data_IF_023530131804
#
_entry.id   IF_023530131804
#
_cell.length_a   1.000
_cell.length_b   1.000
_cell.length_c   1.000
_cell.angle_alpha   90.00
_cell.angle_beta   90.00
_cell.angle_gamma   90.00
#
_symmetry.space_group_name_H-M   'P 1'
#
loop_
_entity.id
_entity.type
_entity.pdbx_description
1 polymer ?
#
# COMPACT_ATOMS: atom_id res chain seq x y z
N UNK A 1 -39.51 -34.05 29.10
CA UNK A 1 -39.29 -32.75 29.53
C UNK A 1 -38.29 -32.48 28.71
N UNK A 2 -38.62 -31.27 27.90
CA UNK A 2 -37.10 -30.29 27.13
C UNK A 2 -36.88 -29.18 27.73
N UNK A 3 -36.12 -28.73 28.33
CA UNK A 3 -36.20 -27.45 28.97
C UNK A 3 -35.23 -26.71 27.90
N UNK A 4 -35.82 -25.49 26.85
CA UNK A 4 -35.29 -25.56 26.04
C UNK A 4 -34.85 -23.80 26.61
N UNK A 5 -33.62 -23.97 27.03
CA UNK A 5 -32.79 -22.55 27.28
C UNK A 5 -32.63 -21.51 26.74
N UNK A 6 -33.75 -20.39 25.53
CA UNK A 6 -33.25 -19.56 24.88
C UNK A 6 -32.01 -18.42 26.03
N UNK A 7 -30.71 -18.77 25.42
CA UNK A 7 -30.02 -17.90 26.11
C UNK A 7 -30.29 -16.36 25.33
N UNK A 8 -31.05 -15.72 25.24
CA UNK A 8 -31.14 -14.27 25.40
C UNK A 8 -30.23 -13.95 25.39
N UNK A 9 -29.29 -13.01 24.19
CA UNK A 9 -28.11 -12.14 23.80
C UNK A 9 -28.58 -11.20 23.73
N UNK A 10 -28.25 -9.95 24.70
CA UNK A 10 -29.16 -8.58 24.17
C UNK A 10 -28.43 -8.04 23.10
N UNK A 11 -29.01 -7.38 22.26
CA UNK A 11 -28.91 -6.54 21.02
C UNK A 11 -28.41 -5.77 21.39
N UNK A 12 -27.00 -5.38 21.38
CA UNK A 12 -26.20 -3.98 21.49
C UNK A 12 -26.79 -2.89 20.26
N UNK A 13 -27.31 -2.10 21.41
CA UNK A 13 -27.77 -0.66 21.30
C UNK A 13 -26.74 -0.11 19.97
N UNK A 14 -27.51 0.62 19.14
CA UNK A 14 -26.66 1.52 18.10
C UNK A 14 -25.82 2.63 18.61
N UNK A 15 -24.49 2.45 18.51
CA UNK A 15 -24.01 3.38 19.42
C UNK A 15 -23.57 4.34 17.85
N UNK A 16 -24.10 5.75 18.47
CA UNK A 16 -24.19 6.70 17.87
C UNK A 16 -22.52 7.17 17.51
N UNK A 17 -21.74 6.57 15.97
CA UNK A 17 -20.43 6.98 15.84
C UNK A 17 -20.32 8.19 16.38
N UNK A 18 -19.31 8.91 16.97
CA UNK A 18 -18.84 10.06 16.79
C UNK A 18 -18.64 11.00 15.46
N UNK A 19 -18.67 12.22 15.65
CA UNK A 19 -18.59 13.28 14.28
C UNK A 19 -17.03 12.40 13.54
N UNK A 20 -17.14 12.25 12.04
CA UNK A 20 -15.12 12.21 11.89
C UNK A 20 -14.92 13.69 12.13
N UNK A 21 -13.14 13.14 12.51
CA UNK A 21 -12.50 14.26 12.67
C UNK A 21 -12.68 15.43 11.91
N UNK A 22 -12.26 16.92 11.64
CA UNK A 22 -12.24 17.98 10.82
C UNK A 22 -11.01 17.45 9.15
N UNK A 23 -11.37 17.20 7.95
CA UNK A 23 -10.14 16.98 7.29
C UNK A 23 -9.41 17.89 7.30
N UNK A 24 -7.96 17.67 8.02
CA UNK A 24 -6.81 18.34 7.59
C UNK A 24 -5.94 17.78 6.96
N UNK A 25 -5.13 18.72 6.24
CA UNK A 25 -4.18 18.37 5.29
C UNK A 25 -3.03 17.45 5.97
N UNK A 26 -2.98 16.40 5.66
CA UNK A 26 -2.34 15.44 6.42
C UNK A 26 -0.20 15.05 5.92
N UNK A 27 -0.38 15.57 4.66
CA UNK A 27 0.67 15.35 3.69
C UNK A 27 1.88 15.78 4.04
N UNK A 28 2.09 16.83 5.02
CA UNK A 28 3.69 17.62 5.60
C UNK A 28 3.56 17.17 6.96
N UNK A 29 2.55 16.20 7.69
CA UNK A 29 3.10 15.73 8.92
C UNK A 29 4.55 14.95 9.13
N UNK A 30 5.59 14.69 9.77
CA UNK A 30 6.65 14.24 9.96
C UNK A 30 6.75 12.99 9.85
N UNK A 31 5.26 12.09 10.04
CA UNK A 31 5.06 10.73 9.95
C UNK A 31 5.11 10.15 9.03
N UNK A 32 4.78 11.34 7.66
CA UNK A 32 4.85 10.93 6.35
C UNK A 32 6.17 10.26 5.81
N UNK A 33 6.73 11.40 6.31
CA UNK A 33 7.50 11.50 5.76
C UNK A 33 9.01 10.35 6.07
N UNK A 34 8.36 9.99 7.06
CA UNK A 34 8.92 8.57 7.70
C UNK A 34 8.44 7.44 7.12
N UNK A 35 7.69 7.28 6.56
CA UNK A 35 6.65 6.41 5.87
C UNK A 35 6.97 6.06 4.40
N UNK A 36 7.44 7.44 3.79
CA UNK A 36 7.44 7.92 2.31
C UNK A 36 8.81 6.84 2.49
N UNK A 37 10.02 7.46 3.12
CA UNK A 37 10.87 6.99 3.53
C UNK A 37 10.80 5.05 3.22
N UNK A 38 10.36 4.62 4.65
CA UNK A 38 10.31 3.31 4.57
C UNK A 38 9.27 2.50 3.07
N UNK A 39 8.55 3.28 2.39
CA UNK A 39 8.27 2.75 1.67
C UNK A 39 9.12 3.09 -0.03
N UNK A 40 10.34 3.88 0.07
CA UNK A 40 11.60 3.33 -0.89
C UNK A 40 12.06 2.36 -0.42
N UNK A 41 12.89 2.65 0.61
CA UNK A 41 13.75 1.18 0.96
C UNK A 41 13.18 0.25 0.79
N UNK A 42 11.83 -0.54 1.17
CA UNK A 42 11.10 -1.52 1.16
C UNK A 42 11.02 -1.89 -0.40
N UNK A 43 10.27 -1.03 -1.56
CA UNK A 43 11.03 -0.97 -2.64
C UNK A 43 12.31 -1.10 -3.60
N UNK A 44 13.21 -0.64 -3.15
CA UNK A 44 14.64 -1.15 -3.35
C UNK A 44 15.11 -2.33 -3.08
N UNK A 45 14.27 -2.95 -1.64
CA UNK A 45 14.93 -4.36 -0.95
C UNK A 45 14.09 -5.32 -2.41
N UNK A 46 12.90 -4.71 -2.61
CA UNK A 46 12.17 -5.36 -3.73
C UNK A 46 13.30 -5.87 -5.10
N UNK A 47 13.94 -4.94 -5.45
CA UNK A 47 14.50 -4.82 -6.55
C UNK A 47 16.11 -5.77 -6.38
N UNK A 48 16.65 -5.62 -4.86
CA UNK A 48 17.76 -6.30 -4.73
C UNK A 48 17.28 -7.75 -4.25
N UNK A 49 16.30 -8.11 -4.50
CA UNK A 49 15.67 -9.15 -3.83
C UNK A 49 15.71 -9.91 -5.80
N UNK A 50 15.18 -9.63 -6.02
CA UNK A 50 14.68 -9.81 -7.96
C UNK A 50 15.83 -9.91 -8.25
N UNK A 51 16.69 -9.05 -8.20
CA UNK A 51 18.34 -8.93 -9.18
C UNK A 51 17.75 -7.89 -9.90
N UNK A 52 16.90 -6.87 -10.34
CA UNK A 52 16.45 -6.23 -11.30
C UNK A 52 17.05 -4.80 -10.30
N UNK A 53 17.16 -3.69 -11.82
CA UNK A 53 17.36 -2.51 -12.03
C UNK A 53 15.76 -1.82 -11.88
N UNK A 54 16.32 -0.47 -12.18
CA UNK A 54 15.04 0.42 -12.66
C UNK A 54 15.50 0.68 -14.35
N UNK A 55 15.75 0.04 -14.71
CA UNK A 55 15.66 -0.13 -16.33
C UNK A 55 15.02 -1.04 -16.27
N UNK A 56 15.35 -2.59 -15.92
CA UNK A 56 14.53 -3.75 -15.83
C UNK A 56 12.83 -3.31 -15.33
N UNK A 57 12.83 -2.47 -14.64
CA UNK A 57 11.52 -2.47 -14.06
C UNK A 57 10.75 -1.86 -14.62
N UNK A 58 11.04 -0.67 -14.78
CA UNK A 58 10.41 0.16 -15.99
C UNK A 58 9.90 -0.23 -17.68
N UNK A 59 10.98 -1.50 -17.85
CA UNK A 59 10.10 -2.55 -19.07
C UNK A 59 9.10 -3.20 -18.94
N UNK A 60 9.40 -4.02 -17.58
CA UNK A 60 8.41 -4.80 -17.14
C UNK A 60 6.70 -4.05 -16.96
N UNK A 61 7.19 -2.84 -16.19
CA UNK A 61 5.58 -2.08 -16.05
C UNK A 61 5.38 -1.52 -17.59
N UNK A 62 6.44 -1.14 -18.82
CA UNK A 62 5.86 -0.42 -19.98
C UNK A 62 5.19 -2.41 -20.76
N UNK A 63 5.37 -3.43 -20.53
CA UNK A 63 4.67 -4.67 -20.80
C UNK A 63 3.52 -4.79 -19.77
N UNK A 64 3.45 -4.18 -18.72
CA UNK A 64 1.99 -4.08 -18.09
C UNK A 64 1.12 -2.66 -18.44
N UNK A 65 1.27 -2.16 -19.17
CA UNK A 65 0.84 -0.79 -19.58
C UNK A 65 0.62 0.58 -18.98
N UNK A 66 1.67 0.35 -17.86
CA UNK A 66 1.98 1.59 -17.22
C UNK A 66 2.71 3.09 -17.87
N UNK A 67 3.21 2.79 -18.63
CA UNK A 67 4.38 3.75 -19.62
C UNK A 67 5.14 4.80 -18.81
N UNK A 68 6.50 4.61 -18.38
CA UNK A 68 7.25 5.10 -17.61
C UNK A 68 8.67 5.14 -18.10
N UNK A 69 9.13 6.17 -18.07
CA UNK A 69 10.69 5.61 -18.76
C UNK A 69 11.35 5.24 -17.12
N UNK A 70 12.65 4.67 -17.11
CA UNK A 70 13.80 4.37 -16.40
C UNK A 70 14.13 5.66 -15.06
N UNK A 71 14.26 6.76 -15.93
CA UNK A 71 14.50 8.09 -15.07
C UNK A 71 13.09 8.57 -14.28
N UNK A 72 12.24 7.99 -15.00
CA UNK A 72 10.83 8.62 -14.56
C UNK A 72 10.61 7.98 -13.20
N UNK A 73 10.47 6.81 -13.09
CA UNK A 73 10.51 5.94 -11.92
C UNK A 73 11.26 6.08 -11.33
N UNK A 74 12.61 6.14 -11.42
CA UNK A 74 13.28 6.69 -10.23
C UNK A 74 13.48 7.85 -9.49
N UNK A 75 13.09 8.87 -10.42
CA UNK A 75 12.26 10.31 -10.03
C UNK A 75 11.03 10.35 -9.28
N UNK A 76 10.03 9.13 -9.18
CA UNK A 76 8.62 8.83 -8.95
C UNK A 76 9.54 8.18 -7.39
N UNK A 77 10.33 6.81 -7.08
CA UNK A 77 10.65 5.91 -6.37
C UNK A 77 11.23 7.07 -5.25
N UNK A 78 12.14 8.36 -6.21
CA UNK A 78 12.70 9.27 -4.95
C UNK A 78 12.49 10.25 -4.13
N UNK A 79 11.04 10.26 -4.33
CA UNK A 79 10.10 11.50 -4.00
C UNK A 79 9.65 10.90 -2.58
N UNK A 80 9.24 9.42 -3.22
CA UNK A 80 8.26 8.41 -1.90
C UNK A 80 7.17 8.49 -1.51
N UNK A 81 6.18 9.59 -2.61
CA UNK A 81 4.65 9.64 -2.50
C UNK A 81 4.28 8.82 -3.12
N UNK A 82 4.09 7.85 -3.76
CA UNK A 82 3.45 6.97 -4.89
C UNK A 82 2.45 5.84 -4.19
N UNK A 83 1.64 5.60 -5.14
CA UNK A 83 0.05 5.17 -4.22
C UNK A 83 0.63 3.72 -3.88
N UNK A 84 -0.45 3.26 -3.12
CA UNK A 84 -0.36 1.70 -2.87
C UNK A 84 -0.06 0.58 -4.52
N UNK A 85 -1.16 1.45 -5.21
CA UNK A 85 -1.55 0.34 -6.38
C UNK A 85 -0.38 0.26 -7.15
N UNK A 86 0.52 1.52 -7.07
CA UNK A 86 2.13 1.75 -7.72
C UNK A 86 2.68 0.49 -7.72
N UNK A 87 2.80 0.83 -6.26
CA UNK A 87 3.75 -0.37 -5.22
C UNK A 87 3.30 -1.86 -4.98
N UNK A 88 2.29 -2.27 -5.79
CA UNK A 88 1.33 -3.60 -5.70
C UNK A 88 2.09 -3.71 -7.33
N UNK A 89 1.72 -3.05 -8.37
CA UNK A 89 1.88 -2.79 -9.57
C UNK A 89 3.53 -3.45 -9.92
N UNK A 90 4.59 -2.99 -9.13
CA UNK A 90 5.87 -3.05 -8.76
C UNK A 90 6.13 -4.33 -8.38
N UNK A 91 5.56 -4.92 -7.73
CA UNK A 91 5.65 -6.28 -6.91
C UNK A 91 5.65 -7.52 -8.04
N UNK A 92 3.90 -7.09 -8.92
CA UNK A 92 3.82 -8.06 -9.49
C UNK A 92 4.86 -7.86 -10.60
N UNK A 93 5.15 -6.89 -11.57
CA UNK A 93 6.00 -6.84 -12.31
C UNK A 93 7.52 -7.63 -11.87
N UNK A 94 7.67 -7.35 -10.55
CA UNK A 94 9.22 -8.37 -10.36
C UNK A 94 8.70 -9.58 -9.98
N UNK A 95 7.68 -10.19 -10.34
CA UNK A 95 6.83 -11.89 -9.71
C UNK A 95 6.97 -12.24 -8.59
N UNK A 96 6.71 -11.47 -7.21
CA UNK A 96 7.27 -11.50 -6.32
C UNK A 96 5.89 -12.08 -5.67
N UNK A 97 5.85 -12.94 -4.66
CA UNK A 97 4.03 -13.80 -4.35
C UNK A 97 3.47 -12.60 -3.92
N UNK A 98 1.89 -13.15 -4.16
CA UNK A 98 1.17 -12.24 -3.64
C UNK A 98 0.78 -11.84 -2.06
N UNK A 99 0.70 -10.71 -1.53
CA UNK A 99 0.08 -10.62 -0.15
C UNK A 99 -0.96 -11.29 0.04
N UNK A 100 -0.20 -12.68 0.64
CA UNK A 100 -1.70 -13.39 1.53
C UNK A 100 -2.10 -13.33 2.68
#
# INVERSE_FOLDING_TARGET
>A
MVICLEVHLPVKSKLKASPPPKPEARKSLEINVEYEKRAKDLLRAMLKETENDYEALAEKLNAMGIEISARGLENKISRGGFSAAFLLQCREALNLPPLA
#
